data_IF_015399862768
#
_entry.id   IF_015399862768
#
_cell.length_a   1.000
_cell.length_b   1.000
_cell.length_c   1.000
_cell.angle_alpha   90.00
_cell.angle_beta   90.00
_cell.angle_gamma   90.00
#
_symmetry.space_group_name_H-M   'P 1'
#
loop_
_entity.id
_entity.type
_entity.pdbx_description
1 polymer ?
#
# COMPACT_ATOMS: atom_id res chain seq x y z
N UNK A 1 10.08 16.25 58.25
CA UNK A 1 8.58 16.61 57.95
C UNK A 1 8.18 16.85 56.89
N UNK A 2 6.86 15.93 56.08
CA UNK A 2 6.41 15.98 55.24
C UNK A 2 6.61 16.32 53.81
N UNK A 3 7.23 15.18 52.93
CA UNK A 3 7.16 14.77 51.47
C UNK A 3 6.13 16.05 50.92
N UNK A 4 6.40 16.63 50.20
CA UNK A 4 5.78 17.75 49.34
C UNK A 4 6.39 17.99 47.33
N UNK A 5 6.21 17.15 46.85
CA UNK A 5 6.89 16.83 45.35
C UNK A 5 6.27 15.85 45.03
N UNK A 6 4.98 16.05 44.56
CA UNK A 6 4.19 14.82 44.41
C UNK A 6 3.23 15.35 42.81
N UNK A 7 2.56 16.82 42.67
CA UNK A 7 2.16 17.39 42.12
C UNK A 7 2.94 18.16 40.38
N UNK A 8 3.61 17.66 40.51
CA UNK A 8 4.17 17.89 39.15
C UNK A 8 4.78 17.29 37.94
N UNK A 9 4.21 15.81 37.98
CA UNK A 9 4.43 14.31 37.18
C UNK A 9 3.18 14.35 36.64
N UNK A 10 1.94 15.04 36.88
CA UNK A 10 0.70 14.50 36.18
C UNK A 10 0.81 15.21 35.07
N UNK A 11 1.24 16.54 34.40
CA UNK A 11 0.70 17.64 33.67
C UNK A 11 1.38 17.21 32.03
N UNK A 12 2.26 16.22 31.80
CA UNK A 12 2.44 15.72 30.80
C UNK A 12 1.49 14.79 30.31
N UNK A 13 0.64 13.90 31.28
CA UNK A 13 0.10 13.36 30.17
C UNK A 13 -1.55 13.93 29.73
N UNK A 14 -2.03 15.28 29.44
CA UNK A 14 -2.69 16.10 29.16
C UNK A 14 -2.89 16.19 27.74
N UNK A 15 -1.91 16.61 27.09
CA UNK A 15 -1.59 17.35 25.69
C UNK A 15 -0.60 16.31 24.93
N UNK A 16 -1.77 15.65 23.65
CA UNK A 16 -1.21 15.09 22.79
C UNK A 16 -1.37 15.61 21.53
N UNK A 17 -0.70 15.94 20.68
CA UNK A 17 -0.74 16.13 19.22
C UNK A 17 -0.28 15.28 18.54
N UNK A 18 -0.96 14.84 17.75
CA UNK A 18 -0.91 13.83 16.58
C UNK A 18 0.42 13.81 14.99
N UNK A 19 0.69 12.90 15.03
CA UNK A 19 0.98 12.11 13.65
C UNK A 19 0.12 10.88 13.45
N UNK A 20 -0.13 10.88 12.19
CA UNK A 20 -1.22 9.93 12.11
C UNK A 20 -0.18 9.63 10.75
N UNK A 21 -0.25 7.39 10.60
CA UNK A 21 0.30 7.10 9.69
C UNK A 21 -1.16 7.25 8.00
N UNK A 22 -1.02 8.01 7.22
CA UNK A 22 -2.49 8.07 6.50
C UNK A 22 -2.20 7.14 5.68
N UNK A 23 -3.43 6.48 6.27
CA UNK A 23 -3.42 4.87 5.45
C UNK A 23 -4.55 5.46 4.25
N UNK A 24 -4.08 4.82 2.74
CA UNK A 24 -5.12 5.09 1.76
C UNK A 24 -6.00 3.86 1.85
N UNK A 25 -7.50 4.02 1.79
CA UNK A 25 -8.15 2.69 1.29
C UNK A 25 -9.05 3.21 0.06
N UNK A 26 -8.51 1.88 -0.79
CA UNK A 26 -9.03 2.49 -1.89
C UNK A 26 -10.50 0.61 -2.21
N UNK A 27 -11.39 0.85 -3.38
CA UNK A 27 -12.03 0.48 -3.64
C UNK A 27 -12.01 0.03 -4.90
N UNK A 28 -12.08 -1.09 -5.81
CA UNK A 28 -12.39 -1.02 -7.24
C UNK A 28 -13.49 -2.29 -7.76
N UNK A 29 -14.23 -1.31 -8.55
CA UNK A 29 -15.41 -2.88 -9.57
C UNK A 29 -15.14 -3.00 -10.90
N UNK A 30 -15.26 -3.94 -11.17
CA UNK A 30 -14.82 -4.38 -13.11
C UNK A 30 -15.27 -5.32 -13.58
N UNK A 31 -15.16 -5.94 -14.74
CA UNK A 31 -15.74 -7.08 -15.20
C UNK A 31 -14.47 -7.51 -16.10
N UNK A 32 -14.57 -8.58 -16.18
CA UNK A 32 -13.69 -9.86 -16.91
C UNK A 32 -13.91 -9.67 -18.17
N UNK A 33 -12.46 -8.90 -19.40
CA UNK A 33 -12.60 -8.47 -20.58
C UNK A 33 -11.61 -10.16 -21.47
N UNK A 34 -10.74 -10.67 -20.68
CA UNK A 34 -10.01 -11.63 -20.99
C UNK A 34 -10.23 -12.75 -19.88
N UNK A 35 -9.93 -13.84 -20.27
CA UNK A 35 -9.03 -14.79 -19.58
C UNK A 35 -7.82 -15.83 -20.18
N UNK A 36 -7.14 -16.54 -19.80
CA UNK A 36 -6.24 -17.20 -20.21
C UNK A 36 -5.77 -18.27 -19.17
N UNK A 37 -5.74 -19.65 -19.22
CA UNK A 37 -5.38 -20.65 -18.26
C UNK A 37 -4.73 -21.56 -19.14
N UNK A 38 -3.26 -22.15 -18.70
CA UNK A 38 -2.63 -23.19 -19.46
C UNK A 38 -3.39 -24.39 -19.20
N UNK A 39 -4.41 -25.07 -18.42
CA UNK A 39 -4.79 -25.97 -18.36
C UNK A 39 -5.59 -26.41 -19.77
N UNK A 40 -6.23 -25.55 -20.10
CA UNK A 40 -6.59 -25.66 -21.68
C UNK A 40 -5.57 -25.80 -22.91
N UNK A 41 -4.31 -25.87 -22.32
CA UNK A 41 -3.42 -25.67 -23.45
C UNK A 41 -2.70 -26.99 -23.25
N UNK A 42 -1.61 -26.93 -22.37
CA UNK A 42 -1.05 -28.63 -21.74
C UNK A 42 -1.87 -29.28 -21.09
N UNK A 43 -1.79 -30.55 -21.06
CA UNK A 43 -2.13 -31.73 -20.23
C UNK A 43 -1.35 -31.38 -18.47
N UNK A 44 -0.34 -30.94 -18.83
CA UNK A 44 0.78 -30.73 -17.01
C UNK A 44 -0.20 -29.59 -16.35
N UNK A 45 -1.38 -28.60 -16.83
CA UNK A 45 -1.96 -27.28 -15.35
C UNK A 45 -3.40 -28.14 -15.50
N UNK A 46 -3.67 -27.60 -13.89
CA UNK A 46 -4.70 -28.10 -12.89
C UNK A 46 -5.82 -26.68 -13.68
N UNK A 47 -7.02 -26.75 -13.91
CA UNK A 47 -7.61 -25.38 -14.16
C UNK A 47 -7.32 -24.52 -12.63
N UNK A 48 -6.99 -23.71 -12.73
CA UNK A 48 -7.39 -22.27 -12.13
C UNK A 48 -8.94 -21.96 -11.60
N UNK A 49 -9.26 -21.61 -12.97
CA UNK A 49 -11.08 -21.62 -12.83
C UNK A 49 -11.43 -22.41 -13.28
N UNK A 50 -12.69 -22.39 -12.72
CA UNK A 50 -13.53 -23.36 -12.30
C UNK A 50 -14.80 -23.57 -13.71
N UNK A 51 -14.52 -22.33 -14.43
CA UNK A 51 -15.43 -22.05 -15.69
C UNK A 51 -14.93 -21.11 -16.01
N UNK A 52 -15.35 -20.70 -17.34
CA UNK A 52 -15.41 -19.34 -18.04
C UNK A 52 -16.13 -17.98 -17.42
N UNK A 53 -15.11 -17.11 -16.86
CA UNK A 53 -15.29 -16.04 -16.04
C UNK A 53 -15.39 -14.38 -16.79
N UNK A 54 -15.39 -15.07 -18.05
CA UNK A 54 -15.73 -13.83 -18.94
C UNK A 54 -17.12 -12.95 -19.02
N UNK A 55 -16.78 -11.81 -18.66
CA UNK A 55 -18.38 -10.86 -18.35
C UNK A 55 -18.32 -10.84 -16.66
N UNK A 56 -17.79 -11.47 -16.21
CA UNK A 56 -18.11 -11.66 -14.87
C UNK A 56 -17.38 -10.35 -14.08
N UNK A 57 -18.49 -9.96 -12.84
CA UNK A 57 -18.18 -8.75 -12.28
C UNK A 57 -16.92 -9.25 -11.35
N UNK A 58 -16.23 -8.10 -11.46
CA UNK A 58 -14.93 -8.15 -9.68
C UNK A 58 -15.28 -6.95 -9.36
N UNK A 59 -14.86 -7.17 -7.83
CA UNK A 59 -14.79 -6.50 -7.18
C UNK A 59 -13.66 -6.65 -6.17
N UNK A 60 -13.32 -5.34 -5.67
CA UNK A 60 -11.76 -5.39 -5.03
C UNK A 60 -11.54 -4.37 -4.20
N UNK A 61 -10.52 -4.60 -3.09
CA UNK A 61 -10.21 -3.66 -2.31
C UNK A 61 -8.18 -3.11 -2.41
N UNK A 62 -7.77 -2.23 -1.99
CA UNK A 62 -6.45 -1.70 -1.69
C UNK A 62 -6.05 -0.95 -0.91
N UNK A 63 -4.72 -0.67 -0.18
CA UNK A 63 -4.88 0.32 0.53
C UNK A 63 -3.13 0.31 0.41
N UNK A 64 -2.78 1.54 1.03
CA UNK A 64 -0.92 2.13 0.57
C UNK A 64 -1.12 2.94 2.47
N UNK A 65 0.30 2.88 2.95
CA UNK A 65 0.40 3.12 3.47
C UNK A 65 1.58 4.28 3.61
N UNK A 66 1.14 6.05 3.39
CA UNK A 66 1.92 6.64 2.69
C UNK A 66 3.15 7.16 3.94
N UNK A 67 3.27 6.70 4.54
CA UNK A 67 4.39 6.81 6.23
C UNK A 67 5.61 5.27 5.66
N UNK A 68 5.24 4.24 5.14
CA UNK A 68 5.99 3.50 4.96
C UNK A 68 6.42 3.08 3.73
N UNK A 69 5.83 4.36 2.47
CA UNK A 69 6.05 4.75 1.41
C UNK A 69 7.96 4.50 1.11
N UNK A 70 8.22 4.03 0.25
CA UNK A 70 9.64 4.50 -0.85
C UNK A 70 9.63 6.14 -1.05
N UNK A 71 10.50 6.69 -0.88
CA UNK A 71 10.87 7.96 -1.75
C UNK A 71 10.70 8.03 -2.94
N UNK A 72 9.85 9.08 -3.43
CA UNK A 72 9.70 9.22 -5.36
C UNK A 72 11.32 8.97 -5.54
N UNK A 73 10.68 8.15 -6.51
CA UNK A 73 11.71 7.97 -8.04
C UNK A 73 11.59 8.41 -9.02
N UNK A 74 10.35 9.08 -9.50
CA UNK A 74 10.17 10.68 -10.44
C UNK A 74 11.05 11.03 -10.93
N UNK A 75 11.86 10.86 -12.18
CA UNK A 75 12.32 12.16 -12.87
C UNK A 75 12.02 13.38 -13.35
N UNK A 76 10.67 13.63 -13.16
CA UNK A 76 9.58 14.57 -13.98
C UNK A 76 8.92 14.81 -12.62
N UNK A 77 8.65 16.53 -12.94
CA UNK A 77 7.83 17.57 -12.33
C UNK A 77 6.22 16.81 -11.96
N UNK A 78 5.73 16.47 -12.93
CA UNK A 78 3.91 15.84 -13.01
C UNK A 78 3.57 14.28 -12.78
N UNK A 79 4.47 13.48 -12.36
CA UNK A 79 4.91 12.08 -11.76
C UNK A 79 5.15 11.98 -10.59
N UNK A 80 4.28 10.96 -10.22
CA UNK A 80 5.30 10.64 -8.58
C UNK A 80 5.47 8.64 -8.64
N UNK A 81 6.71 8.18 -8.45
CA UNK A 81 6.77 6.73 -8.70
C UNK A 81 6.78 6.47 -7.61
N UNK A 82 6.13 5.67 -6.38
CA UNK A 82 6.84 4.67 -5.24
C UNK A 82 7.24 3.06 -5.94
N UNK A 83 8.42 2.80 -5.65
CA UNK A 83 8.34 1.74 -5.83
C UNK A 83 8.98 0.62 -4.71
N UNK A 84 8.49 -0.55 -4.35
CA UNK A 84 9.78 -1.44 -3.73
C UNK A 84 10.03 -2.63 -4.26
N UNK A 85 10.98 -2.65 -4.13
CA UNK A 85 11.34 -4.20 -4.87
C UNK A 85 12.20 -5.48 -3.30
N UNK A 86 12.05 -6.43 -3.22
CA UNK A 86 12.55 -7.20 -1.80
C UNK A 86 11.60 -8.07 -1.33
N UNK A 87 12.29 -9.33 -0.53
CA UNK A 87 12.02 -9.80 0.35
C UNK A 87 11.97 -8.99 1.86
N UNK A 88 12.68 -8.16 1.68
CA UNK A 88 12.27 -7.48 3.22
C UNK A 88 11.94 -5.79 3.79
N UNK A 89 11.41 -5.68 2.59
CA UNK A 89 10.31 -4.52 2.03
C UNK A 89 9.67 -4.65 3.59
N UNK A 90 9.25 -3.31 3.95
CA UNK A 90 7.96 -3.48 4.98
C UNK A 90 6.85 -3.32 4.41
N UNK A 91 5.85 -4.01 4.10
CA UNK A 91 4.45 -3.89 3.31
C UNK A 91 3.87 -2.42 3.87
N UNK A 92 3.65 -1.96 2.24
CA UNK A 92 3.32 -0.68 2.41
C UNK A 92 2.19 -0.35 0.98
N UNK A 93 2.02 -1.29 1.00
CA UNK A 93 0.50 -1.85 -0.16
C UNK A 93 -0.27 -3.12 -0.04
N UNK A 94 -1.10 -3.07 -0.32
CA UNK A 94 -2.00 -4.46 -0.59
C UNK A 94 -3.52 -4.48 -1.44
N UNK A 95 -3.28 -5.40 -2.18
CA UNK A 95 -4.47 -5.91 -3.17
C UNK A 95 -5.26 -7.03 -3.16
N UNK A 96 -6.22 -7.06 -2.61
CA UNK A 96 -7.90 -8.06 -2.85
C UNK A 96 -8.55 -8.16 -4.03
N UNK A 97 -8.66 -9.17 -4.73
CA UNK A 97 -9.30 -8.95 -5.59
C UNK A 97 -10.12 -10.55 -5.57
N UNK A 98 -11.52 -10.25 -5.55
CA UNK A 98 -12.41 -11.29 -5.61
C UNK A 98 -12.88 -11.57 -7.32
N UNK A 99 -12.74 -12.60 -7.93
CA UNK A 99 -12.85 -12.68 -9.31
C UNK A 99 -13.19 -14.23 -9.68
N UNK A 100 -13.88 -14.75 -10.40
CA UNK A 100 -14.36 -15.91 -10.73
C UNK A 100 -14.48 -16.81 -9.47
N UNK A 101 -15.21 -16.58 -8.72
CA UNK A 101 -15.89 -17.22 -7.01
C UNK A 101 -14.42 -17.51 -5.78
N UNK A 102 -13.66 -16.81 -6.93
CA UNK A 102 -12.46 -16.73 -5.48
C UNK A 102 -11.58 -15.25 -4.89
N UNK A 103 -11.50 -15.53 -3.66
CA UNK A 103 -10.74 -14.12 -3.33
C UNK A 103 -9.47 -14.10 -3.28
N UNK A 104 -8.56 -13.27 -3.76
CA UNK A 104 -7.34 -13.56 -3.91
C UNK A 104 -6.45 -12.12 -3.17
N UNK A 105 -5.86 -12.78 -2.49
CA UNK A 105 -5.00 -11.52 -1.30
C UNK A 105 -3.36 -11.44 -1.97
N UNK A 106 -3.27 -10.71 -2.82
CA UNK A 106 -1.92 -10.81 -3.70
C UNK A 106 -0.64 -10.99 -2.80
N UNK A 107 -0.56 -9.77 -1.69
CA UNK A 107 0.68 -10.07 -1.14
C UNK A 107 0.53 -11.16 0.04
N UNK A 108 -0.92 -11.37 0.81
CA UNK A 108 -0.80 -11.56 2.65
C UNK A 108 -1.62 -13.12 2.25
N UNK A 109 -1.73 -13.60 1.28
CA UNK A 109 -2.13 -15.39 1.12
C UNK A 109 -1.15 -16.15 0.43
N UNK A 110 -0.04 -15.94 1.35
CA UNK A 110 0.95 -16.70 0.88
C UNK A 110 0.73 -18.24 1.71
N UNK A 111 0.85 -19.44 0.82
CA UNK A 111 0.37 -21.00 0.80
C UNK A 111 1.12 -21.47 2.24
N UNK A 112 0.46 -21.98 3.53
CA UNK A 112 1.38 -22.33 4.37
C UNK A 112 2.46 -23.26 3.81
N UNK A 113 3.89 -22.76 4.52
CA UNK A 113 5.05 -23.79 3.97
C UNK A 113 5.73 -23.28 2.87
N UNK A 114 5.55 -22.22 2.68
CA UNK A 114 6.02 -21.25 1.56
C UNK A 114 6.37 -20.02 2.27
N UNK A 115 7.94 -19.38 1.82
CA UNK A 115 8.87 -18.73 2.22
C UNK A 115 9.03 -17.70 1.06
N UNK A 116 8.34 -16.19 1.65
CA UNK A 116 8.37 -15.33 0.76
C UNK A 116 9.74 -14.92 0.05
N UNK A 117 9.77 -14.92 -1.48
CA UNK A 117 11.31 -14.95 -2.44
C UNK A 117 11.69 -13.55 -2.65
N UNK A 118 9.94 -12.89 -3.20
CA UNK A 118 10.33 -11.14 -3.68
C UNK A 118 8.60 -10.84 -3.36
N UNK A 119 8.91 -9.63 -3.45
CA UNK A 119 7.88 -8.71 -3.16
C UNK A 119 7.78 -7.66 -3.80
N UNK A 120 6.78 -6.84 -4.67
CA UNK A 120 7.09 -5.90 -5.57
C UNK A 120 5.59 -4.92 -5.40
N UNK A 121 5.69 -3.64 -5.17
CA UNK A 121 4.79 -2.96 -4.58
C UNK A 121 5.16 -1.75 -5.29
N UNK A 122 3.88 -1.02 -6.06
CA UNK A 122 4.47 0.19 -6.56
C UNK A 122 3.02 0.99 -6.78
N UNK A 123 2.99 2.25 -6.68
CA UNK A 123 2.09 3.31 -6.55
C UNK A 123 2.64 4.31 -7.71
N UNK A 124 1.69 4.79 -8.45
CA UNK A 124 2.15 5.32 -9.79
C UNK A 124 1.34 6.78 -9.58
N UNK A 125 1.12 8.25 -9.60
CA UNK A 125 0.30 8.97 -9.87
C UNK A 125 1.05 9.93 -11.09
N UNK A 126 0.48 10.22 -12.07
CA UNK A 126 1.09 11.04 -13.46
C UNK A 126 -0.01 11.98 -13.25
N UNK A 127 0.50 13.67 -13.73
CA UNK A 127 -0.52 14.43 -14.50
C UNK A 127 0.36 15.00 -15.43
N UNK A 128 -0.24 14.36 -16.90
CA UNK A 128 0.51 14.89 -17.58
C UNK A 128 -0.32 16.43 -18.20
N UNK A 129 0.17 17.59 -18.13
CA UNK A 129 0.27 18.65 -19.22
C UNK A 129 0.99 18.18 -20.45
N UNK A 130 1.00 17.68 -21.65
CA UNK A 130 1.59 17.63 -22.71
C UNK A 130 1.11 18.77 -23.38
N UNK A 131 1.82 19.33 -24.33
CA UNK A 131 1.86 20.27 -25.42
C UNK A 131 0.55 20.19 -26.17
N UNK A 132 -0.03 21.62 -26.74
CA UNK A 132 -0.93 22.25 -27.13
C UNK A 132 -1.77 21.18 -28.29
N UNK A 133 -1.06 20.36 -28.27
CA UNK A 133 -1.85 19.79 -29.65
C UNK A 133 -2.25 17.71 -28.74
N UNK A 134 -2.40 17.44 -27.58
CA UNK A 134 -2.20 16.04 -26.72
C UNK A 134 -3.53 15.96 -25.39
N UNK A 135 -4.43 15.64 -25.97
CA UNK A 135 -4.99 15.57 -24.57
C UNK A 135 -4.31 15.94 -23.63
N UNK A 136 -4.48 16.45 -21.89
CA UNK A 136 -4.48 16.62 -21.12
C UNK A 136 -4.73 14.85 -20.72
N UNK A 137 -3.52 13.93 -19.44
CA UNK A 137 -4.05 12.71 -19.12
C UNK A 137 -3.54 12.42 -17.66
N UNK A 138 -4.19 12.25 -17.11
CA UNK A 138 -4.01 11.63 -15.24
C UNK A 138 -3.93 10.30 -15.23
N UNK A 139 -3.27 9.95 -14.14
CA UNK A 139 -3.31 8.52 -14.35
C UNK A 139 -2.97 8.24 -12.84
N UNK A 140 -3.62 7.34 -12.70
CA UNK A 140 -3.79 6.61 -11.04
C UNK A 140 -3.06 4.88 -11.89
N UNK A 141 -2.27 4.30 -11.10
CA UNK A 141 -1.31 3.00 -11.31
C UNK A 141 -1.00 2.19 -10.02
N UNK A 142 -1.65 1.21 -9.50
CA UNK A 142 -1.13 0.59 -8.56
C UNK A 142 -0.92 -0.57 -9.09
N UNK A 143 -0.02 -1.36 -7.97
CA UNK A 143 0.15 -2.98 -8.15
C UNK A 143 0.71 -3.49 -7.06
N UNK A 144 0.69 -4.70 -7.00
CA UNK A 144 1.44 -5.34 -5.66
C UNK A 144 1.46 -6.52 -6.44
N UNK A 145 2.46 -7.75 -6.16
CA UNK A 145 3.44 -8.97 -6.62
C UNK A 145 3.90 -9.29 -5.49
N UNK A 146 3.54 -10.85 -5.47
CA UNK A 146 3.85 -11.80 -4.45
C UNK A 146 4.59 -13.02 -4.97
N UNK A 147 5.88 -13.31 -4.71
CA UNK A 147 6.52 -15.11 -4.94
C UNK A 147 6.71 -15.64 -3.82
N UNK A 148 6.12 -16.57 -3.61
CA UNK A 148 6.73 -17.37 -2.35
C UNK A 148 7.32 -18.74 -3.27
N UNK A 149 8.60 -19.63 -2.47
CA UNK A 149 8.76 -20.75 -2.98
C UNK A 149 8.98 -21.61 -1.03
N UNK A 150 9.39 -22.77 -1.17
CA UNK A 150 9.95 -23.72 -0.42
C UNK A 150 11.07 -24.13 -1.17
N UNK A 151 11.79 -25.25 -0.33
CA UNK A 151 13.09 -26.04 -0.63
C UNK A 151 12.61 -27.43 -1.70
N UNK A 152 10.98 -28.10 -1.36
CA UNK A 152 10.52 -28.88 -1.83
C UNK A 152 10.32 -28.43 -3.07
N UNK A 153 10.30 -27.28 -3.82
CA UNK A 153 10.00 -26.70 -5.53
C UNK A 153 8.89 -26.12 -5.51
N UNK A 154 7.64 -25.77 -4.76
CA UNK A 154 6.65 -25.43 -4.09
C UNK A 154 7.02 -24.29 -4.76
N UNK A 155 5.86 -23.33 -5.34
CA UNK A 155 6.11 -21.81 -5.51
C UNK A 155 4.45 -21.68 -5.99
N UNK A 156 4.74 -20.37 -5.34
CA UNK A 156 3.54 -19.45 -5.75
C UNK A 156 3.58 -18.15 -5.98
N UNK A 157 3.18 -17.64 -7.02
CA UNK A 157 3.17 -16.23 -7.78
C UNK A 157 2.18 -15.02 -7.94
N UNK A 158 1.54 -14.88 -7.74
CA UNK A 158 0.35 -13.70 -7.75
C UNK A 158 0.69 -12.23 -7.90
N UNK A 159 0.43 -11.75 -9.55
CA UNK A 159 0.73 -10.32 -9.56
C UNK A 159 -0.54 -9.69 -9.91
N UNK A 160 -1.40 -8.58 -9.50
CA UNK A 160 -1.85 -7.72 -9.78
C UNK A 160 -1.76 -6.16 -9.70
N UNK A 161 -2.16 -5.90 -11.42
CA UNK A 161 -1.94 -4.46 -11.22
C UNK A 161 -3.23 -4.03 -11.58
N UNK A 162 -4.00 -2.70 -11.27
CA UNK A 162 -4.94 -1.47 -11.69
C UNK A 162 -4.42 -0.72 -11.98
N UNK A 163 -5.25 0.01 -13.53
CA UNK A 163 -4.67 1.64 -14.14
C UNK A 163 -5.79 2.45 -14.01
N UNK A 164 -5.78 3.20 -13.87
CA UNK A 164 -7.41 4.27 -13.93
C UNK A 164 -6.74 4.96 -15.08
N UNK A 165 -6.78 5.46 -16.56
CA UNK A 165 -6.29 6.62 -16.85
C UNK A 165 -7.36 7.55 -17.85
N UNK A 166 -7.24 8.72 -17.47
CA UNK A 166 -8.36 9.67 -18.55
C UNK A 166 -7.97 10.74 -18.74
N UNK A 167 -8.72 10.93 -20.52
CA UNK A 167 -7.77 12.84 -20.96
C UNK A 167 -8.43 13.35 -20.92
N UNK A 168 -9.94 13.48 -20.25
CA UNK A 168 -11.10 14.40 -20.46
C UNK A 168 -11.55 14.72 -19.36
N UNK A 169 -10.78 14.50 -18.15
CA UNK A 169 -11.30 14.76 -16.91
C UNK A 169 -10.15 14.22 -15.55
N UNK A 170 -10.07 14.97 -15.19
CA UNK A 170 -9.12 14.20 -13.74
C UNK A 170 -9.38 13.00 -12.92
N UNK A 171 -8.92 11.98 -12.80
CA UNK A 171 -8.93 11.07 -12.04
C UNK A 171 -8.35 10.89 -10.96
N UNK A 172 -7.11 12.47 -10.84
CA UNK A 172 -6.43 12.49 -9.52
C UNK A 172 -6.44 14.01 -8.79
N UNK A 173 -5.90 14.49 -8.10
CA UNK A 173 -5.88 15.65 -7.61
C UNK A 173 -4.63 15.91 -6.99
N UNK A 174 -3.37 16.12 -8.51
CA UNK A 174 -2.27 16.22 -8.57
C UNK A 174 -1.34 15.53 -8.63
N UNK A 175 -0.35 14.85 -7.89
CA UNK A 175 0.51 13.53 -7.67
C UNK A 175 1.12 13.39 -6.30
N UNK A 176 0.60 14.33 -5.45
CA UNK A 176 0.77 13.66 -4.03
C UNK A 176 0.11 12.20 -3.36
N UNK A 177 0.95 11.71 -2.71
CA UNK A 177 0.57 10.03 -2.26
C UNK A 177 -0.95 9.67 -1.46
N UNK A 178 -0.82 11.03 -0.49
CA UNK A 178 -2.03 11.42 -0.18
C UNK A 178 -3.60 11.76 -0.91
N UNK A 179 -4.31 11.38 -1.39
CA UNK A 179 -5.08 12.07 -1.77
C UNK A 179 -6.50 11.09 -1.77
N UNK A 180 -7.77 11.59 -1.91
CA UNK A 180 -9.09 11.17 -1.56
C UNK A 180 -9.55 11.40 -3.59
N UNK A 181 -9.76 10.98 -3.88
CA UNK A 181 -10.59 10.58 -5.57
C UNK A 181 -12.00 9.32 -5.69
N UNK A 182 -12.86 9.95 -6.71
CA UNK A 182 -13.86 8.67 -6.98
C UNK A 182 -13.71 8.69 -8.01
N UNK A 183 -13.12 7.76 -9.16
CA UNK A 183 -13.63 7.74 -10.94
C UNK A 183 -14.26 6.60 -11.12
N UNK A 184 -15.33 7.03 -12.02
CA UNK A 184 -16.47 6.08 -12.95
C UNK A 184 -16.38 6.08 -14.09
N UNK A 185 -16.21 4.72 -14.81
CA UNK A 185 -16.00 4.85 -16.10
C UNK A 185 -17.16 5.39 -17.24
N UNK A 186 -17.40 6.35 -17.41
CA UNK A 186 -18.43 6.89 -18.16
C UNK A 186 -18.61 6.61 -19.96
N UNK A 187 -16.92 6.10 -20.12
CA UNK A 187 -17.34 5.93 -21.59
C UNK A 187 -16.88 4.61 -21.65
N UNK A 188 -17.53 4.01 -23.11
CA UNK A 188 -17.96 2.71 -23.42
C UNK A 188 -16.20 2.12 -24.01
N UNK A 189 -15.66 3.25 -24.46
CA UNK A 189 -14.41 3.30 -24.65
C UNK A 189 -13.53 2.31 -23.80
N UNK A 190 -12.42 1.27 -24.38
CA UNK A 190 -12.18 0.53 -24.07
C UNK A 190 -10.79 0.48 -23.35
N UNK A 191 -10.14 1.56 -23.70
CA UNK A 191 -8.53 2.23 -23.22
C UNK A 191 -8.52 3.32 -21.75
N UNK A 192 -9.96 3.08 -21.27
CA UNK A 192 -9.89 4.26 -20.34
C UNK A 192 -9.27 3.62 -18.88
N UNK A 193 -8.81 2.31 -19.10
CA UNK A 193 -8.94 1.77 -17.49
C UNK A 193 -8.76 0.46 -17.44
N UNK A 194 -7.29 -0.16 -17.28
CA UNK A 194 -7.04 -1.77 -17.09
C UNK A 194 -6.97 -2.19 -15.53
N UNK A 195 -7.25 -3.67 -15.26
CA UNK A 195 -6.75 -4.35 -14.62
C UNK A 195 -6.13 -5.68 -15.26
N UNK A 196 -4.83 -6.44 -14.64
CA UNK A 196 -4.11 -7.28 -15.16
C UNK A 196 -3.71 -8.38 -13.84
N UNK A 197 -4.55 -9.27 -14.02
CA UNK A 197 -3.85 -10.21 -12.59
C UNK A 197 -3.65 -11.35 -13.63
N UNK A 198 -2.84 -11.92 -12.76
CA UNK A 198 -1.74 -13.27 -13.13
C UNK A 198 -1.95 -13.77 -12.16
N UNK A 199 -1.62 -15.21 -11.80
CA UNK A 199 -1.32 -16.37 -10.77
C UNK A 199 -0.99 -17.80 -11.45
N UNK A 200 0.42 -17.73 -11.04
CA UNK A 200 0.83 -19.36 -11.59
C UNK A 200 1.84 -19.44 -9.99
N UNK A 201 1.54 -21.03 -10.27
CA UNK A 201 2.19 -21.96 -9.03
C UNK A 201 2.40 -23.02 -9.50
N UNK A 202 3.53 -23.82 -8.10
CA UNK A 202 3.31 -25.53 -8.31
C UNK A 202 3.29 -25.57 -7.09
N UNK A 203 1.93 -26.55 -6.68
CA UNK A 203 2.11 -26.72 -5.35
C UNK A 203 1.70 -28.36 -5.34
N UNK A 204 2.18 -29.13 -4.25
CA UNK A 204 1.39 -30.75 -3.80
C UNK A 204 2.11 -31.62 -5.27
N UNK A 205 2.58 -30.98 -6.21
CA UNK A 205 2.73 -31.78 -7.20
C UNK A 205 1.94 -31.51 -8.84
N UNK A 206 1.06 -30.64 -8.50
CA UNK A 206 -0.04 -30.18 -9.11
C UNK A 206 0.80 -28.46 -10.04
N UNK A 207 0.28 -28.18 -11.27
CA UNK A 207 0.73 -26.76 -12.02
C UNK A 207 -0.80 -26.04 -12.13
N UNK A 208 -0.52 -24.66 -11.90
CA UNK A 208 -1.57 -23.70 -12.17
C UNK A 208 -1.11 -22.25 -13.17
N UNK A 209 -1.77 -22.09 -14.36
CA UNK A 209 -0.97 -20.64 -15.07
C UNK A 209 -2.35 -20.36 -15.69
N UNK A 210 -2.35 -18.93 -14.64
CA UNK A 210 -3.76 -18.43 -15.43
C UNK A 210 -3.52 -16.70 -15.42
N UNK A 211 -4.05 -16.17 -16.17
CA UNK A 211 -4.16 -14.74 -16.23
C UNK A 211 -6.25 -14.49 -16.48
N UNK A 212 -6.01 -13.09 -15.93
CA UNK A 212 -7.20 -12.29 -16.54
C UNK A 212 -6.59 -10.43 -16.65
N UNK A 213 -8.01 -10.09 -18.04
CA UNK A 213 -7.44 -8.76 -18.08
C UNK A 213 -8.82 -8.24 -17.48
N UNK A 214 -8.62 -6.87 -16.69
CA UNK A 214 -10.29 -6.48 -16.76
C UNK A 214 -10.66 -5.44 -16.90
N UNK A 215 -11.77 -5.14 -17.12
CA UNK A 215 -12.08 -3.26 -17.64
C UNK A 215 -12.76 -2.59 -16.47
N UNK A 216 -12.19 -2.10 -15.89
CA UNK A 216 -12.49 -1.56 -14.56
C UNK A 216 -13.67 -0.40 -14.93
N UNK A 217 -14.49 -0.03 -13.79
CA UNK A 217 -15.96 0.47 -13.95
C UNK A 217 -16.00 1.68 -12.63
N UNK A 218 -15.66 1.23 -11.52
CA UNK A 218 -14.82 2.08 -10.67
C UNK A 218 -14.07 2.30 -10.08
N UNK A 219 -13.33 3.54 -9.56
CA UNK A 219 -12.07 3.07 -8.53
C UNK A 219 -12.45 4.35 -7.65
N UNK A 220 -11.92 4.30 -6.70
CA UNK A 220 -12.15 5.02 -5.67
C UNK A 220 -11.34 5.23 -4.69
N UNK A 221 -11.01 5.95 -3.70
CA UNK A 221 -9.89 5.76 -2.57
C UNK A 221 -10.44 6.86 -1.61
N UNK A 222 -9.84 6.83 -0.19
CA UNK A 222 -10.47 7.58 0.93
C UNK A 222 -9.20 7.33 1.72
N UNK A 223 -8.44 8.35 2.71
CA UNK A 223 -8.29 8.44 3.46
C UNK A 223 -8.64 7.23 4.48
N UNK A 224 -8.06 6.33 5.11
CA UNK A 224 -8.76 5.73 6.15
C UNK A 224 -8.73 6.38 7.34
N UNK A 225 -10.17 6.48 7.84
CA UNK A 225 -10.53 6.97 9.17
C UNK A 225 -9.28 6.74 10.58
N UNK A 226 -8.26 7.57 10.67
CA UNK A 226 -7.61 7.18 11.49
C UNK A 226 -7.93 6.89 12.94
N UNK A 227 -7.39 6.07 13.71
CA UNK A 227 -7.49 5.91 14.75
C UNK A 227 -6.42 6.57 15.31
N UNK A 228 -6.88 8.14 15.47
CA UNK A 228 -5.82 9.05 16.24
C UNK A 228 -5.02 8.56 17.66
N UNK A 229 -3.79 7.67 17.03
CA UNK A 229 -2.89 7.66 17.80
C UNK A 229 -2.41 8.70 18.49
N UNK A 230 -2.19 8.68 19.74
CA UNK A 230 -1.10 10.00 20.38
C UNK A 230 0.15 10.15 20.13
N UNK A 231 0.58 11.30 19.59
CA UNK A 231 1.97 11.69 19.43
C UNK A 231 2.56 12.10 20.52
N UNK A 232 3.81 11.96 20.89
CA UNK A 232 4.46 12.57 21.99
C UNK A 232 4.49 14.37 21.96
N UNK A 233 3.63 15.10 22.40
CA UNK A 233 3.86 16.73 22.63
C UNK A 233 5.47 16.83 22.29
N UNK A 234 5.67 17.78 21.44
CA UNK A 234 7.02 18.16 20.95
C UNK A 234 7.21 19.42 22.40
N UNK A 235 6.27 20.06 23.08
CA UNK A 235 6.73 20.74 24.22
C UNK A 235 6.98 20.03 25.44
N UNK A 236 5.92 18.84 25.24
CA UNK A 236 6.46 17.73 27.02
C UNK A 236 7.72 17.32 26.20
N UNK A 237 8.08 16.65 25.28
CA UNK A 237 9.79 16.63 24.76
C UNK A 237 10.81 17.65 25.24
N UNK A 238 10.49 19.28 25.25
CA UNK A 238 11.33 19.71 25.59
C UNK A 238 11.34 20.62 27.10
N UNK A 239 9.97 20.11 27.44
CA UNK A 239 10.28 20.30 29.06
C UNK A 239 10.68 19.09 30.15
N UNK A 240 10.49 17.80 29.06
CA UNK A 240 11.53 16.92 29.83
C UNK A 240 13.21 17.25 29.31
N UNK A 241 13.44 17.27 28.19
CA UNK A 241 14.76 17.74 27.79
C UNK A 241 15.32 18.96 28.54
N UNK A 242 14.28 20.01 29.15
CA UNK A 242 14.93 21.37 30.26
C UNK A 242 15.20 20.32 31.52
N UNK A 243 14.07 19.70 31.79
CA UNK A 243 13.91 18.93 33.19
C UNK A 243 15.41 18.16 33.13
N UNK A 244 16.05 17.15 32.27
CA UNK A 244 16.81 16.93 32.35
C UNK A 244 17.87 17.37 32.52
N UNK A 245 18.28 18.38 32.23
CA UNK A 245 18.80 19.58 32.06
C UNK A 245 19.68 20.74 33.06
N UNK A 246 18.25 20.61 34.19
CA UNK A 246 18.65 21.29 35.38
C UNK A 246 18.31 20.40 36.42
N UNK A 247 18.55 19.01 36.30
CA UNK A 247 18.78 17.28 37.21
C UNK A 247 20.44 17.87 37.19
N UNK A 248 20.45 17.47 35.83
CA UNK A 248 22.42 17.63 35.57
C UNK A 248 23.10 18.60 35.92
N UNK A 249 22.48 19.50 35.85
CA UNK A 249 23.16 21.18 36.72
C UNK A 249 23.35 20.56 38.19
N UNK A 250 22.31 20.64 38.67
CA UNK A 250 21.98 20.43 40.52
C UNK A 250 22.80 19.54 40.70
N UNK A 251 23.13 18.23 39.77
CA UNK A 251 23.50 17.12 40.45
C UNK A 251 25.31 17.46 40.58
N UNK A 252 25.53 18.38 39.24
CA UNK A 252 27.36 19.10 38.95
C UNK A 252 27.47 19.83 40.38
N UNK A 253 26.61 20.59 40.80
CA UNK A 253 26.69 21.54 42.03
C UNK A 253 26.98 20.84 42.90
N UNK A 254 25.94 19.54 43.88
CA UNK A 254 26.30 19.08 45.10
C UNK A 254 27.82 18.22 44.67
N UNK A 255 28.27 17.88 43.24
CA UNK A 255 29.70 16.78 43.68
C UNK A 255 30.81 18.23 43.99
N UNK A 256 30.44 19.38 43.54
CA UNK A 256 31.50 19.81 44.33
C UNK A 256 31.51 20.54 45.62
N UNK A 257 30.25 20.78 46.22
CA UNK A 257 30.50 20.68 47.55
C UNK A 257 30.48 19.64 48.37
N UNK A 258 31.18 18.49 48.17
CA UNK A 258 31.51 17.43 48.92
C UNK A 258 32.33 17.68 49.65
N UNK A 259 32.67 17.73 50.98
CA UNK A 259 33.68 18.07 51.49
C UNK A 259 34.78 16.59 50.93
N UNK A 260 36.09 17.19 50.50
CA UNK A 260 37.17 16.12 50.00
C UNK A 260 37.27 14.96 51.42
N UNK A 261 36.99 13.70 51.05
CA UNK A 261 37.72 12.91 52.75
C UNK A 261 38.86 12.58 52.18
#
# INVERSE_FOLDING_TARGET
MKMKYIVGFLLPFLAVTHAQAVIIDGEFTGVVKYQDDMSTKDSGYIPYWESNIVGEAIHGTFWYDTDLAPADSSDTPNRSLHTTVGNSAKEWVGIKIFIGGKMVDISHSIPTGLDILHREETVVFEDFEQPANWDNSENFSLADVSSASNSAGDYDYKWLTIRAWEKERNVVDGIDLEQEFSWVNINEREFVSLGLFNVRGFMNGEKFDASASLKLLSLSTSVRDSVRVPEPSSLLLFALGLFCLLARILMIDRRESRPLK
#
